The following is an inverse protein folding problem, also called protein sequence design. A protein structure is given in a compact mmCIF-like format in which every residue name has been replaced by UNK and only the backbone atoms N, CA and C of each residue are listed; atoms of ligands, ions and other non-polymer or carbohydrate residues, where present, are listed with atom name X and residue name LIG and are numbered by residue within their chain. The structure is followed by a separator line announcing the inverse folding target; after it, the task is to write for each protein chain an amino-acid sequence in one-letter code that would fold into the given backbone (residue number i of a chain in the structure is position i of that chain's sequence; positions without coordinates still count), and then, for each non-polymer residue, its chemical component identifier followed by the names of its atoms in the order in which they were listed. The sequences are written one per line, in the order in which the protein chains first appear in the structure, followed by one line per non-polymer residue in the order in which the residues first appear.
data_IF_538450857669
#
_entry.id   IF_538450857669
#
_cell.length_a   1.000
_cell.length_b   1.000
_cell.length_c   1.000
_cell.angle_alpha   90.00
_cell.angle_beta   90.00
_cell.angle_gamma   90.00
#
_symmetry.space_group_name_H-M   'P 1'
#
loop_
_entity.id
_entity.type
_entity.pdbx_description
1 polymer ?
#
# COMPACT_ATOMS: atom_id res chain seq x y z
N UNK A 1 -37.72 61.58 16.75
CA UNK A 1 -37.44 63.09 16.46
C UNK A 1 -36.00 62.84 17.86
N UNK A 2 -34.65 62.84 17.38
CA UNK A 2 -33.60 63.57 16.84
C UNK A 2 -33.01 62.93 16.06
N UNK A 3 -31.95 63.24 14.78
CA UNK A 3 -31.59 63.82 13.96
C UNK A 3 -30.16 64.21 15.10
N UNK A 4 -28.75 63.72 14.65
CA UNK A 4 -27.66 63.88 15.32
C UNK A 4 -26.54 63.76 14.45
N UNK A 5 -26.06 64.28 13.33
CA UNK A 5 -25.40 64.88 12.61
C UNK A 5 -23.71 64.94 13.24
N UNK A 6 -22.54 64.51 13.63
CA UNK A 6 -21.19 65.27 13.30
C UNK A 6 -20.42 64.42 12.87
N UNK A 7 -20.05 65.31 11.80
CA UNK A 7 -18.13 64.81 10.59
C UNK A 7 -17.25 65.54 11.84
N UNK A 8 -16.18 64.67 11.67
CA UNK A 8 -14.83 65.18 11.73
C UNK A 8 -14.06 64.26 10.95
N UNK A 9 -13.66 64.94 9.74
CA UNK A 9 -12.69 65.62 9.62
C UNK A 9 -11.04 64.47 9.80
N UNK A 10 -10.68 63.81 8.58
CA UNK A 10 -9.37 63.71 8.85
C UNK A 10 -8.55 63.81 9.74
N UNK A 11 -7.43 62.45 10.02
CA UNK A 11 -5.63 62.91 10.07
C UNK A 11 -5.18 61.55 9.40
N UNK A 12 -4.44 61.92 8.74
CA UNK A 12 -3.72 60.69 8.06
C UNK A 12 -2.82 61.28 8.72
N UNK A 13 -2.10 59.47 9.53
CA UNK A 13 -0.61 59.22 9.96
C UNK A 13 -0.63 58.33 9.25
N UNK A 14 0.16 58.70 7.88
CA UNK A 14 0.84 56.90 7.54
C UNK A 14 2.65 56.76 8.33
N UNK A 15 2.46 55.57 8.94
CA UNK A 15 3.42 55.36 9.86
C UNK A 15 3.73 54.30 9.05
N UNK A 16 4.90 54.29 8.16
CA UNK A 16 5.55 53.25 7.44
C UNK A 16 5.68 51.90 8.04
N UNK A 17 4.95 50.64 7.45
CA UNK A 17 5.03 49.13 7.81
C UNK A 17 6.39 49.34 7.10
N UNK A 18 7.63 49.28 7.73
CA UNK A 18 8.57 48.93 7.23
C UNK A 18 8.41 47.08 7.58
N UNK A 19 7.91 46.23 7.04
CA UNK A 19 7.49 44.90 7.16
C UNK A 19 9.30 44.85 6.92
N UNK A 20 9.94 43.81 7.43
CA UNK A 20 11.01 43.33 7.44
C UNK A 20 10.65 42.03 6.95
N UNK A 21 11.60 42.02 5.40
CA UNK A 21 10.68 40.54 4.87
C UNK A 21 11.50 39.58 5.24
N UNK A 22 11.41 39.07 6.47
CA UNK A 22 11.49 37.34 6.75
C UNK A 22 11.58 36.91 5.17
N UNK A 23 12.57 36.65 4.61
CA UNK A 23 12.84 35.66 3.62
C UNK A 23 12.44 34.28 4.45
N UNK A 24 11.75 33.72 5.01
CA UNK A 24 11.12 32.88 5.23
C UNK A 24 11.89 31.66 3.77
N UNK A 25 13.07 31.23 4.16
CA UNK A 25 13.39 29.94 3.58
C UNK A 25 12.38 29.04 3.62
N UNK A 26 11.59 28.84 3.14
CA UNK A 26 10.60 27.84 3.40
C UNK A 26 11.62 26.60 2.87
N UNK A 27 12.21 26.01 4.18
CA UNK A 27 12.31 24.59 3.68
C UNK A 27 11.22 23.83 3.02
N UNK A 28 11.16 23.47 1.94
CA UNK A 28 10.09 22.65 1.39
C UNK A 28 10.46 21.32 2.41
N UNK A 29 9.38 21.79 3.55
CA UNK A 29 8.96 20.51 4.56
C UNK A 29 8.39 19.15 3.30
N UNK A 30 9.17 18.55 3.05
CA UNK A 30 8.58 17.48 2.33
C UNK A 30 7.26 17.24 2.35
N UNK A 31 6.57 17.23 1.77
CA UNK A 31 4.61 16.98 2.22
C UNK A 31 4.78 15.58 2.46
N UNK A 32 4.61 14.95 3.94
CA UNK A 32 4.39 13.66 3.80
C UNK A 32 3.41 12.56 2.64
N UNK A 33 4.14 11.99 2.48
CA UNK A 33 4.18 11.11 1.33
C UNK A 33 3.08 9.75 2.05
N UNK A 34 2.12 9.33 0.81
CA UNK A 34 1.59 8.05 1.21
C UNK A 34 2.78 6.57 0.77
N UNK A 35 3.30 5.67 1.92
CA UNK A 35 3.84 4.77 1.90
C UNK A 35 2.96 3.77 1.36
N UNK A 36 3.28 3.20 0.18
CA UNK A 36 2.65 2.02 -0.52
C UNK A 36 2.77 0.73 -0.88
N UNK A 37 2.82 -0.44 -0.45
CA UNK A 37 3.02 -1.70 -1.22
C UNK A 37 1.70 -2.45 -1.30
N UNK A 38 2.45 -2.68 -2.74
CA UNK A 38 1.19 -3.78 -3.78
C UNK A 38 1.55 -5.35 -3.51
N UNK A 39 0.25 -6.24 -3.20
CA UNK A 39 0.59 -7.95 -3.39
C UNK A 39 -0.81 -8.12 -4.00
N UNK A 40 -0.34 -8.69 -4.72
CA UNK A 40 -0.65 -10.15 -6.30
C UNK A 40 -1.13 -10.88 -5.51
N UNK A 41 -2.87 -11.07 -5.10
CA UNK A 41 -2.72 -12.35 -4.44
C UNK A 41 -3.14 -13.75 -5.58
N UNK A 42 -2.82 -14.76 -5.96
CA UNK A 42 -3.36 -15.33 -6.63
C UNK A 42 -2.49 -16.99 -6.44
N UNK A 43 -3.19 -18.39 -7.42
CA UNK A 43 -2.74 -19.05 -7.30
C UNK A 43 -1.39 -19.48 -8.33
N UNK A 44 -0.25 -19.96 -8.01
CA UNK A 44 1.01 -20.49 -8.05
C UNK A 44 1.07 -21.52 -9.37
N UNK A 45 -0.46 -22.15 -9.25
CA UNK A 45 -0.63 -23.55 -10.25
C UNK A 45 -0.19 -22.84 -11.71
N UNK A 46 -0.55 -21.90 -12.06
CA UNK A 46 -1.12 -21.33 -12.82
C UNK A 46 0.09 -20.11 -14.02
N UNK A 47 1.31 -19.84 -12.53
CA UNK A 47 2.51 -19.34 -13.05
C UNK A 47 3.67 -19.13 -11.76
N UNK A 48 4.61 -19.35 -12.72
CA UNK A 48 5.62 -19.04 -11.89
C UNK A 48 7.05 -18.15 -12.15
N UNK A 49 7.85 -17.82 -11.10
CA UNK A 49 8.54 -17.06 -11.65
C UNK A 49 10.10 -17.45 -11.34
N UNK A 50 10.94 -17.03 -12.04
CA UNK A 50 12.76 -17.18 -12.12
C UNK A 50 13.38 -16.10 -11.84
N UNK A 51 14.46 -15.98 -11.55
CA UNK A 51 15.40 -15.00 -10.86
C UNK A 51 14.64 -13.88 -10.02
N UNK A 52 15.41 -13.08 -9.76
CA UNK A 52 15.57 -12.18 -8.88
C UNK A 52 15.34 -10.40 -9.50
N UNK A 53 14.73 -9.22 -8.60
CA UNK A 53 14.63 -8.10 -9.28
C UNK A 53 14.55 -8.02 -11.26
N UNK A 54 14.42 -6.78 -11.70
CA UNK A 54 13.73 -6.61 -12.95
C UNK A 54 14.05 -6.98 -13.54
N UNK A 55 14.89 -8.09 -14.22
CA UNK A 55 14.61 -9.38 -14.93
C UNK A 55 14.06 -10.73 -14.70
N UNK A 56 12.87 -10.81 -13.62
CA UNK A 56 12.45 -11.88 -13.57
C UNK A 56 11.54 -12.55 -14.69
N UNK A 57 11.99 -13.72 -14.84
CA UNK A 57 11.05 -14.30 -15.79
C UNK A 57 9.76 -15.15 -15.47
N UNK A 58 8.82 -14.62 -16.06
CA UNK A 58 7.41 -15.43 -15.39
C UNK A 58 6.98 -16.22 -16.45
N UNK A 59 6.56 -17.86 -16.04
CA UNK A 59 6.42 -18.80 -17.26
C UNK A 59 4.65 -18.53 -16.40
N UNK A 60 3.97 -18.89 -17.43
CA UNK A 60 2.72 -18.79 -16.99
C UNK A 60 1.93 -20.18 -18.09
N UNK A 61 1.11 -21.23 -18.18
CA UNK A 61 0.69 -21.77 -18.51
C UNK A 61 -0.36 -21.21 -19.44
N UNK A 62 -1.03 -20.42 -19.02
CA UNK A 62 -2.14 -19.22 -19.41
C UNK A 62 -2.04 -18.08 -19.20
N UNK A 63 -1.36 -17.10 -20.65
CA UNK A 63 -1.22 -15.52 -20.35
C UNK A 63 -2.32 -15.08 -19.14
N UNK A 64 -3.44 -15.46 -19.24
CA UNK A 64 -4.37 -14.85 -18.12
C UNK A 64 -4.25 -15.06 -16.59
N UNK A 65 -2.86 -16.02 -16.09
CA UNK A 65 -2.46 -16.39 -14.86
C UNK A 65 -1.93 -15.89 -14.09
N UNK A 66 -1.34 -14.72 -14.82
CA UNK A 66 -0.01 -14.06 -14.24
C UNK A 66 -0.52 -11.93 -14.07
N UNK A 67 -0.33 -11.63 -13.39
CA UNK A 67 -0.59 -10.17 -13.23
C UNK A 67 0.56 -9.54 -14.69
N UNK A 68 -0.04 -8.44 -14.83
CA UNK A 68 1.34 -8.03 -16.11
C UNK A 68 2.24 -7.64 -15.64
N UNK A 69 3.79 -7.68 -16.23
CA UNK A 69 4.89 -7.88 -15.68
C UNK A 69 5.03 -6.29 -14.97
N UNK A 70 4.89 -5.20 -16.73
CA UNK A 70 5.70 -4.03 -16.98
C UNK A 70 4.22 -3.42 -16.49
N UNK A 71 3.92 -3.08 -15.04
CA UNK A 71 3.52 -1.75 -14.29
C UNK A 71 4.21 -0.75 -13.83
N UNK A 72 3.86 -0.05 -13.92
CA UNK A 72 4.34 1.70 -13.68
C UNK A 72 3.63 2.08 -12.54
N UNK A 73 3.72 2.58 -11.58
CA UNK A 73 3.19 3.89 -10.96
C UNK A 73 3.98 5.60 -11.13
N UNK A 74 3.09 6.42 -11.06
CA UNK A 74 3.40 7.70 -11.23
C UNK A 74 4.14 7.87 -9.85
N UNK A 75 4.81 9.03 -9.59
CA UNK A 75 5.37 9.18 -8.28
C UNK A 75 5.27 10.66 -7.93
N UNK A 76 4.70 11.85 -8.93
CA UNK A 76 4.54 13.14 -8.69
C UNK A 76 5.31 14.38 -9.01
N UNK A 77 6.73 13.50 -9.42
CA UNK A 77 7.86 14.76 -10.09
C UNK A 77 7.45 14.72 -11.36
N UNK A 78 7.01 16.16 -11.72
CA UNK A 78 7.67 16.13 -12.96
C UNK A 78 9.36 17.73 -12.89
N UNK A 79 9.94 16.93 -14.06
CA UNK A 79 11.17 17.79 -13.40
C UNK A 79 10.81 19.20 -13.88
N UNK A 80 11.28 20.31 -13.15
CA UNK A 80 11.25 21.44 -14.44
C UNK A 80 12.89 21.39 -14.65
N UNK A 81 12.48 21.54 -15.98
CA UNK A 81 13.40 21.73 -16.87
C UNK A 81 13.66 20.53 -18.23
N UNK A 82 13.26 19.47 -18.08
CA UNK A 82 12.70 18.29 -18.94
C UNK A 82 11.87 19.06 -19.89
N UNK A 83 11.99 19.21 -20.98
CA UNK A 83 10.70 19.56 -22.17
C UNK A 83 10.01 18.94 -22.23
N UNK A 84 10.29 17.84 -22.02
CA UNK A 84 8.98 16.54 -22.13
C UNK A 84 8.54 16.37 -21.02
N UNK A 85 7.23 16.84 -20.51
CA UNK A 85 6.47 16.87 -19.66
C UNK A 85 6.19 15.29 -18.66
N UNK A 86 7.25 14.57 -19.30
CA UNK A 86 7.46 13.02 -18.20
C UNK A 86 7.31 13.08 -16.49
N UNK A 87 6.31 12.68 -16.67
CA UNK A 87 5.97 11.84 -15.32
C UNK A 87 7.19 11.10 -14.44
N UNK A 88 7.16 10.98 -13.28
CA UNK A 88 8.74 10.40 -12.86
C UNK A 88 7.92 9.32 -12.76
N UNK A 89 7.97 7.99 -13.49
CA UNK A 89 7.43 6.44 -13.29
C UNK A 89 8.20 5.62 -12.68
N UNK A 90 7.95 4.75 -11.46
CA UNK A 90 8.60 3.75 -10.84
C UNK A 90 7.97 2.98 -11.85
N UNK A 91 9.06 2.10 -11.91
CA UNK A 91 8.54 0.33 -12.29
C UNK A 91 8.21 -0.58 -11.22
N UNK A 92 6.99 -0.96 -11.18
CA UNK A 92 6.74 -2.06 -10.08
C UNK A 92 6.50 -3.30 -10.63
N UNK A 93 7.93 -4.25 -10.30
CA UNK A 93 7.55 -6.12 -10.31
C UNK A 93 6.41 -5.98 -9.14
N UNK A 94 5.24 -6.57 -10.19
CA UNK A 94 4.22 -7.36 -9.75
C UNK A 94 4.67 -9.18 -9.85
N UNK A 95 4.91 -9.92 -8.81
CA UNK A 95 4.63 -11.05 -8.50
C UNK A 95 3.67 -11.82 -7.11
N UNK A 96 3.43 -13.11 -7.85
CA UNK A 96 2.13 -13.60 -7.41
C UNK A 96 2.53 -14.27 -5.71
N UNK A 97 1.93 -13.61 -4.87
CA UNK A 97 1.84 -13.65 -3.75
C UNK A 97 3.43 -13.01 -3.17
N UNK A 98 3.96 -11.94 -3.38
CA UNK A 98 5.21 -11.47 -3.10
C UNK A 98 4.82 -10.41 -2.67
N UNK A 99 5.13 -9.35 -1.89
CA UNK A 99 4.85 -7.75 -2.07
C UNK A 99 6.61 -6.93 -2.23
N UNK A 100 5.39 -5.94 -2.88
CA UNK A 100 6.59 -5.01 -3.45
C UNK A 100 6.96 -4.20 -2.37
N UNK A 101 7.99 -3.68 -2.85
CA UNK A 101 8.86 -2.50 -2.05
C UNK A 101 8.06 -2.01 -1.31
N UNK A 102 7.60 -0.34 -0.48
CA UNK A 102 7.15 0.33 -0.47
C UNK A 102 7.49 1.67 -1.52
N UNK A 103 6.29 2.31 -2.29
CA UNK A 103 6.61 3.42 -2.60
C UNK A 103 5.99 4.97 -2.39
N UNK A 104 6.69 5.88 -2.05
CA UNK A 104 6.14 7.00 -2.06
C UNK A 104 5.31 8.06 -2.69
N UNK A 105 4.01 8.37 -2.38
CA UNK A 105 3.23 8.58 -3.29
C UNK A 105 2.98 10.08 -2.89
N UNK A 106 2.85 11.46 -3.83
CA UNK A 106 2.42 12.68 -3.02
C UNK A 106 0.74 12.70 -3.13
N UNK A 107 0.28 11.89 -3.90
CA UNK A 107 -1.16 11.93 -4.44
C UNK A 107 -1.94 10.81 -3.32
N UNK A 108 -3.04 10.69 -3.20
CA UNK A 108 -3.85 10.00 -2.53
C UNK A 108 -4.53 8.96 -3.99
N UNK A 109 -4.09 9.34 -5.20
CA UNK A 109 -4.16 8.48 -6.73
C UNK A 109 -3.39 7.78 -6.86
N UNK A 110 -3.18 6.14 -6.78
CA UNK A 110 -2.31 5.11 -7.00
C UNK A 110 -2.98 4.96 -8.15
N UNK A 111 -1.98 5.56 -9.72
CA UNK A 111 -2.88 4.93 -11.34
C UNK A 111 -1.59 4.15 -11.39
N UNK A 112 -2.22 2.48 -11.94
CA UNK A 112 -0.79 1.87 -12.08
C UNK A 112 -1.09 1.77 -13.71
N UNK A 113 -0.20 2.10 -14.53
CA UNK A 113 0.40 1.78 -15.89
C UNK A 113 0.80 0.82 -16.50
N UNK A 114 0.21 -0.09 -17.75
CA UNK A 114 1.29 -0.98 -17.83
C UNK A 114 1.77 -0.23 -19.31
N UNK A 115 3.28 -0.67 -19.85
CA UNK A 115 4.09 -0.23 -20.63
C UNK A 115 3.09 -1.16 -21.78
N UNK A 116 3.04 -0.50 -23.06
CA UNK A 116 2.94 -0.75 -24.21
C UNK A 116 4.28 -0.16 -25.22
N UNK A 117 4.87 -1.43 -26.11
CA UNK A 117 5.85 -0.69 -26.88
C UNK A 117 5.35 -1.27 -27.80
N UNK A 118 5.62 -0.42 -28.99
CA UNK A 118 5.22 -0.50 -30.60
C UNK A 118 6.10 0.12 -31.28
N UNK A 119 7.38 -0.79 -31.55
CA UNK A 119 8.35 -0.47 -32.06
C UNK A 119 9.16 0.27 -31.15
N UNK A 120 9.56 1.48 -31.70
CA UNK A 120 10.63 2.59 -30.91
C UNK A 120 9.43 3.47 -30.10
N UNK A 121 8.43 3.61 -30.40
CA UNK A 121 7.71 4.36 -29.54
C UNK A 121 7.51 3.41 -28.22
N UNK A 122 7.60 4.39 -26.96
CA UNK A 122 7.19 3.78 -25.71
C UNK A 122 5.92 4.77 -25.43
N UNK A 123 4.21 3.96 -25.25
CA UNK A 123 3.15 4.51 -24.79
C UNK A 123 2.95 4.07 -23.04
N UNK A 124 2.10 4.45 -22.13
CA UNK A 124 1.33 3.81 -21.00
C UNK A 124 0.10 3.95 -21.25
N UNK A 125 -0.18 2.88 -20.84
CA UNK A 125 -1.90 2.33 -21.06
C UNK A 125 -2.31 2.41 -19.78
N UNK A 126 -3.06 2.99 -18.65
CA UNK A 126 -3.89 2.77 -17.57
C UNK A 126 -4.25 1.51 -17.06
N UNK A 127 -3.52 0.56 -16.46
CA UNK A 127 -4.07 -0.66 -15.89
C UNK A 127 -4.94 -0.73 -14.30
N UNK A 128 -5.13 -0.04 -13.36
CA UNK A 128 -5.60 -0.23 -12.63
C UNK A 128 -5.09 1.30 -11.55
N UNK A 129 -6.37 1.61 -10.64
CA UNK A 129 -6.28 2.69 -10.37
C UNK A 129 -6.96 2.53 -8.62
N UNK A 130 -6.29 2.79 -7.71
CA UNK A 130 -6.47 2.79 -6.19
C UNK A 130 -7.14 4.28 -5.91
N UNK A 131 -7.70 4.34 -4.80
CA UNK A 131 -7.91 5.80 -4.21
C UNK A 131 -7.68 5.37 -2.74
N UNK A 132 -6.69 5.99 -2.83
CA UNK A 132 -6.05 5.78 -0.64
C UNK A 132 -6.84 6.77 0.11
N UNK A 133 -7.20 5.99 1.41
CA UNK A 133 -8.18 7.01 2.45
C UNK A 133 -7.33 8.40 2.54
N UNK A 134 -8.03 9.48 2.92
CA UNK A 134 -7.34 11.11 3.06
C UNK A 134 -6.79 10.89 4.30
N UNK A 135 -6.28 9.76 4.69
CA UNK A 135 -5.31 9.90 6.26
C UNK A 135 -3.82 9.45 5.27
N UNK A 136 -2.74 10.18 5.45
CA UNK A 136 -1.41 9.91 4.86
C UNK A 136 -1.24 8.80 5.97
N UNK A 137 -0.03 7.81 5.60
CA UNK A 137 0.42 7.09 6.23
C UNK A 137 0.74 5.62 5.32
N UNK A 138 0.77 4.50 5.89
CA UNK A 138 1.24 3.29 5.38
C UNK A 138 0.33 2.24 5.27
N UNK A 139 0.05 2.02 3.79
CA UNK A 139 -0.81 1.29 3.65
C UNK A 139 -0.63 -0.03 2.60
N UNK A 140 -1.28 -0.86 1.95
CA UNK A 140 -0.96 -2.26 1.39
C UNK A 140 -2.00 -2.13 0.64
N UNK A 141 -2.19 -2.23 -0.59
CA UNK A 141 -3.19 -2.12 -1.71
C UNK A 141 -3.16 -3.96 -2.35
N UNK A 142 -3.90 -4.60 -1.69
CA UNK A 142 -3.97 -6.19 -2.04
C UNK A 142 -5.01 -6.47 -3.40
N UNK A 143 -4.44 -6.80 -3.94
CA UNK A 143 -4.77 -7.34 -5.36
C UNK A 143 -5.09 -8.74 -5.74
N UNK A 144 -6.53 -9.10 -6.54
CA UNK A 144 -6.46 -10.90 -7.05
C UNK A 144 -7.14 -10.01 -8.27
N UNK A 145 -7.52 -11.38 -8.77
CA UNK A 145 -8.38 -11.63 -10.63
C UNK A 145 -10.02 -11.77 -9.42
N UNK A 146 -10.45 -11.25 -10.07
CA UNK A 146 -11.96 -10.71 -10.00
C UNK A 146 -12.44 -12.48 -9.52
N UNK A 147 -13.32 -12.81 -8.76
CA UNK A 147 -13.55 -14.34 -8.88
C UNK A 147 -14.63 -15.36 -10.10
N UNK A 148 -15.32 -14.11 -10.57
CA UNK A 148 -15.65 -14.45 -12.30
C UNK A 148 -14.82 -14.30 -13.43
N UNK A 149 -13.79 -13.94 -12.98
CA UNK A 149 -12.67 -13.62 -14.79
C UNK A 149 -11.19 -14.30 -14.61
N UNK A 150 -11.12 -15.18 -15.40
CA UNK A 150 -9.95 -15.55 -15.62
C UNK A 150 -8.39 -14.85 -15.79
N UNK A 151 -8.62 -13.66 -16.11
CA UNK A 151 -8.21 -12.41 -16.67
C UNK A 151 -7.43 -11.46 -15.81
N UNK A 152 -6.53 -10.79 -15.68
CA UNK A 152 -5.81 -9.59 -14.69
C UNK A 152 -6.24 -8.76 -14.93
N UNK A 153 -7.40 -8.24 -15.99
CA UNK A 153 -7.62 -6.86 -16.84
C UNK A 153 -8.04 -6.27 -15.87
N UNK A 154 -9.17 -6.41 -14.87
CA UNK A 154 -9.27 -5.33 -13.85
C UNK A 154 -9.33 -5.96 -12.66
N UNK A 155 -8.31 -5.80 -11.90
CA UNK A 155 -7.91 -6.77 -10.60
C UNK A 155 -9.01 -6.07 -9.53
N UNK A 156 -9.91 -7.00 -8.30
CA UNK A 156 -10.52 -6.07 -7.43
C UNK A 156 -9.28 -6.24 -6.75
N UNK A 157 -9.58 -5.13 -5.97
CA UNK A 157 -8.29 -4.18 -4.90
C UNK A 157 -9.12 -4.13 -3.34
N UNK A 158 -8.76 -4.20 -2.95
CA UNK A 158 -8.67 -3.74 -1.14
C UNK A 158 -7.56 -2.83 -0.81
N UNK A 159 -7.18 -1.94 -0.11
CA UNK A 159 -6.56 -0.67 0.66
C UNK A 159 -6.98 -0.89 2.16
N UNK A 160 -5.71 -1.20 2.76
CA UNK A 160 -5.47 -1.91 4.22
C UNK A 160 -4.59 -0.76 4.61
N UNK A 161 -4.58 -0.01 5.68
CA UNK A 161 -3.50 0.58 6.57
C UNK A 161 -2.87 -0.24 7.00
N UNK A 162 -1.46 -0.48 7.20
CA UNK A 162 -0.14 -0.22 8.03
C UNK A 162 0.25 0.76 9.15
N UNK A 163 -0.79 1.11 9.59
CA UNK A 163 -0.71 1.80 10.86
C UNK A 163 -0.31 1.07 12.07
N UNK A 164 0.54 1.00 13.07
CA UNK A 164 0.30 0.37 14.59
C UNK A 164 -1.19 0.54 15.14
N UNK A 165 -1.09 1.50 14.99
CA UNK A 165 -2.66 1.19 15.61
C UNK A 165 -3.98 0.51 15.30
N UNK A 166 -4.17 0.49 13.95
CA UNK A 166 -4.80 -0.34 12.83
C UNK A 166 -4.45 -1.55 12.87
N UNK A 167 -3.23 -1.87 12.93
CA UNK A 167 -2.43 -3.07 12.51
C UNK A 167 -0.70 -3.40 13.51
N UNK A 168 -0.92 -4.03 14.54
CA UNK A 168 -0.09 -3.46 15.69
C UNK A 168 0.84 -4.84 15.41
N UNK A 169 2.04 -4.92 16.02
CA UNK A 169 3.13 -5.74 15.98
C UNK A 169 2.44 -7.11 16.97
N UNK A 170 2.84 -8.63 16.31
CA UNK A 170 2.44 -9.23 16.66
C UNK A 170 0.94 -9.75 16.60
N UNK A 171 0.37 -8.97 15.73
CA UNK A 171 -0.99 -9.52 14.74
C UNK A 171 -0.90 -9.94 13.42
N UNK A 172 -2.08 -10.62 13.68
CA UNK A 172 -2.75 -11.16 12.20
C UNK A 172 -3.26 -10.80 11.53
N UNK A 173 -3.77 -10.32 10.63
CA UNK A 173 -4.42 -9.92 9.37
C UNK A 173 -5.56 -10.96 8.36
N UNK A 174 -6.53 -10.78 8.46
CA UNK A 174 -6.97 -12.06 7.82
C UNK A 174 -7.60 -11.14 6.22
N UNK A 175 -7.97 -11.46 5.38
CA UNK A 175 -7.99 -10.94 4.47
C UNK A 175 -8.45 -11.34 3.64
N UNK A 176 -10.03 -11.03 2.91
CA UNK A 176 -10.92 -11.97 2.12
C UNK A 176 -11.23 -11.02 0.94
N UNK A 177 -10.46 -11.62 -0.38
CA UNK A 177 -10.33 -11.36 -1.59
C UNK A 177 -11.22 -12.14 -2.11
N UNK A 178 -11.87 -13.37 -2.09
CA UNK A 178 -12.92 -14.34 -2.08
C UNK A 178 -14.20 -13.80 -1.93
N UNK A 179 -15.04 -14.21 -3.30
CA UNK A 179 -16.51 -13.90 -3.47
C UNK A 179 -17.62 -14.47 -2.91
N UNK A 180 -16.64 -15.16 -1.41
CA UNK A 180 -17.26 -16.13 -0.29
C UNK A 180 -16.80 -15.53 0.92
N UNK A 181 -17.68 -15.63 2.08
CA UNK A 181 -17.52 -15.50 3.62
C UNK A 181 -16.39 -16.65 3.99
N UNK A 182 -16.02 -16.25 4.77
CA UNK A 182 -14.55 -16.85 5.48
C UNK A 182 -14.78 -16.77 6.96
N UNK A 183 -15.44 -18.03 7.42
CA UNK A 183 -14.99 -18.19 9.22
C UNK A 183 -13.88 -18.43 9.69
N UNK A 184 -13.07 -17.74 10.68
CA UNK A 184 -12.04 -17.63 11.22
C UNK A 184 -11.41 -18.10 12.81
N UNK A 185 -10.87 -19.31 12.94
CA UNK A 185 -11.02 -19.32 14.33
C UNK A 185 -9.67 -19.56 14.82
N UNK A 186 -9.40 -19.63 16.22
CA UNK A 186 -8.12 -19.35 17.03
C UNK A 186 -8.28 -20.33 17.73
N UNK A 187 -7.25 -21.20 17.49
CA UNK A 187 -7.34 -22.52 18.57
C UNK A 187 -8.55 -23.30 18.48
N UNK A 188 -9.66 -23.30 19.65
CA UNK A 188 -11.38 -24.06 19.54
C UNK A 188 -11.95 -22.88 19.15
N UNK A 189 -11.54 -21.34 19.34
CA UNK A 189 -12.50 -20.10 19.35
C UNK A 189 -13.29 -19.73 18.15
N UNK A 190 -14.33 -20.03 17.97
CA UNK A 190 -14.85 -19.05 16.82
C UNK A 190 -14.51 -17.71 16.84
N UNK A 191 -14.03 -16.92 16.17
CA UNK A 191 -13.83 -15.29 16.11
C UNK A 191 -14.90 -14.46 15.51
N UNK A 192 -15.41 -15.57 14.38
CA UNK A 192 -16.66 -14.90 13.57
C UNK A 192 -16.40 -15.11 12.21
N UNK A 193 -17.13 -14.67 11.10
CA UNK A 193 -16.56 -14.68 10.01
C UNK A 193 -16.48 -13.23 8.99
N UNK A 194 -15.95 -13.27 8.14
CA UNK A 194 -15.43 -12.23 7.36
C UNK A 194 -16.28 -12.41 5.84
N UNK A 195 -17.03 -11.36 5.59
CA UNK A 195 -17.90 -11.05 4.39
C UNK A 195 -16.47 -10.63 3.03
N UNK A 196 -16.97 -11.12 1.71
CA UNK A 196 -16.16 -10.60 0.74
C UNK A 196 -15.58 -9.62 0.80
N UNK A 197 -14.50 -9.06 0.72
CA UNK A 197 -13.45 -7.69 0.38
C UNK A 197 -13.59 -7.24 1.35
N UNK A 198 -13.57 -8.02 2.73
CA UNK A 198 -13.28 -7.08 4.10
C UNK A 198 -12.11 -7.93 4.93
N UNK A 199 -11.02 -7.40 5.63
CA UNK A 199 -10.32 -7.70 6.47
C UNK A 199 -10.88 -7.38 7.86
N UNK A 200 -10.02 -8.38 8.80
CA UNK A 200 -9.95 -7.95 10.08
C UNK A 200 -8.57 -8.83 10.74
N UNK A 201 -8.61 -8.18 11.98
CA UNK A 201 -7.00 -8.09 12.43
C UNK A 201 -7.22 -9.04 13.94
N UNK A 202 -6.66 -9.72 14.21
CA UNK A 202 -6.13 -10.53 14.97
C UNK A 202 -5.34 -10.12 15.87
N UNK A 203 -5.46 -9.27 16.87
CA UNK A 203 -4.24 -8.86 17.78
C UNK A 203 -3.88 -10.09 18.57
N UNK A 204 -2.35 -9.93 18.93
CA UNK A 204 -1.69 -11.07 20.11
C UNK A 204 -1.48 -12.35 19.46
N UNK A 205 -1.51 -12.37 18.32
CA UNK A 205 -1.68 -13.97 17.47
C UNK A 205 -0.47 -14.43 17.20
N UNK A 206 0.67 -14.01 17.37
CA UNK A 206 1.97 -14.09 17.28
C UNK A 206 2.65 -14.12 18.05
N UNK A 207 2.64 -15.57 18.40
CA UNK A 207 3.76 -16.18 19.57
C UNK A 207 4.86 -17.29 19.49
N UNK A 208 6.07 -17.05 19.44
CA UNK A 208 7.70 -18.00 18.85
C UNK A 208 7.47 -19.03 19.80
N UNK A 209 7.27 -18.69 20.58
CA UNK A 209 6.76 -19.80 22.10
C UNK A 209 5.90 -20.84 22.11
N UNK A 210 4.95 -20.00 21.94
CA UNK A 210 3.18 -20.72 21.94
C UNK A 210 2.98 -20.58 20.90
N UNK A 211 2.75 -21.20 19.68
CA UNK A 211 2.19 -20.54 18.45
C UNK A 211 0.73 -21.17 18.57
N UNK A 212 -0.16 -20.25 18.36
CA UNK A 212 -1.62 -20.93 18.04
C UNK A 212 -1.48 -21.42 16.40
N UNK A 213 -2.94 -21.86 16.72
CA UNK A 213 -4.18 -22.11 15.36
C UNK A 213 -4.81 -21.67 15.07
N UNK A 214 -4.17 -20.67 14.09
CA UNK A 214 -5.67 -19.97 12.69
C UNK A 214 -5.80 -21.23 12.09
N UNK A 215 -7.23 -20.97 11.95
CA UNK A 215 -7.94 -21.75 11.22
C UNK A 215 -8.99 -20.87 10.18
N UNK A 216 -8.72 -20.83 8.70
CA UNK A 216 -9.84 -20.18 8.37
C UNK A 216 -10.69 -21.31 7.14
N UNK A 217 -11.87 -20.87 7.13
CA UNK A 217 -12.73 -22.17 6.76
C UNK A 217 -13.98 -21.66 5.82
N UNK A 218 -14.59 -21.99 5.08
CA UNK A 218 -15.64 -21.86 3.93
C UNK A 218 -16.67 -22.84 3.62
N UNK A 219 -17.47 -22.49 3.08
CA UNK A 219 -18.94 -23.61 2.98
C UNK A 219 -18.81 -23.55 1.30
N UNK A 220 -18.98 -24.81 1.10
CA UNK A 220 -18.30 -25.48 -0.24
C UNK A 220 -19.49 -26.72 -0.39
N UNK A 221 -21.04 -26.02 -1.53
CA UNK A 221 -21.38 -27.64 -1.74
C UNK A 221 -22.10 -27.86 -0.25
N UNK A 222 -22.67 -26.90 0.64
CA UNK A 222 -23.43 -27.21 2.17
C UNK A 222 -22.22 -27.62 3.06
N UNK A 223 -20.94 -28.02 2.61
CA UNK A 223 -19.84 -28.60 3.52
C UNK A 223 -18.43 -27.38 4.10
N UNK A 224 -18.30 -27.69 5.33
CA UNK A 224 -17.55 -26.80 5.80
C UNK A 224 -16.06 -27.24 5.12
N UNK A 225 -15.33 -26.41 4.49
CA UNK A 225 -14.20 -26.75 4.14
C UNK A 225 -12.86 -25.74 4.28
N UNK A 226 -11.64 -26.42 5.47
CA UNK A 226 -10.79 -26.06 5.64
C UNK A 226 -9.89 -25.23 3.99
N UNK A 227 -10.24 -23.58 4.37
CA UNK A 227 -8.97 -22.84 3.71
C UNK A 227 -7.81 -22.73 3.37
N UNK A 228 -7.45 -22.46 5.11
CA UNK A 228 -6.24 -22.32 5.94
C UNK A 228 -6.28 -23.10 7.45
N UNK A 229 -5.37 -23.52 7.54
CA UNK A 229 -5.01 -24.04 9.18
C UNK A 229 -3.18 -24.65 9.42
N UNK A 230 -3.09 -23.93 10.49
CA UNK A 230 -1.18 -23.77 10.33
C UNK A 230 -1.42 -23.05 11.62
N UNK A 231 -0.13 -23.65 13.06
CA UNK A 231 -0.07 -22.91 13.99
C UNK A 231 1.22 -21.84 12.93
N UNK A 232 1.01 -20.50 13.57
CA UNK A 232 1.39 -19.03 13.12
C UNK A 232 2.71 -19.48 14.38
N UNK A 233 3.96 -19.69 13.77
CA UNK A 233 5.13 -19.87 14.68
C UNK A 233 6.54 -18.56 13.83
N UNK A 234 5.91 -17.33 14.07
CA UNK A 234 6.60 -16.09 13.99
C UNK A 234 6.87 -15.33 15.54
N UNK A 235 7.52 -14.26 15.69
CA UNK A 235 7.83 -13.29 16.07
C UNK A 235 6.89 -12.21 16.80
N UNK A 236 6.72 -11.91 17.44
CA UNK A 236 5.60 -11.19 18.04
C UNK A 236 5.84 -9.80 17.85
N UNK A 237 7.37 -9.03 17.23
CA UNK A 237 7.36 -7.92 16.52
C UNK A 237 7.31 -8.00 15.14
N UNK A 238 6.78 -9.39 14.87
CA UNK A 238 6.22 -9.00 13.11
C UNK A 238 4.60 -8.57 12.95
N UNK A 239 4.40 -8.63 11.71
CA UNK A 239 2.84 -8.32 11.18
C UNK A 239 2.72 -9.57 10.00
N UNK A 240 2.16 -9.99 10.23
CA UNK A 240 1.39 -11.02 9.40
C UNK A 240 0.12 -10.99 8.69
N UNK A 241 -0.11 -11.05 7.36
CA UNK A 241 -1.46 -10.80 6.63
C UNK A 241 -1.60 -12.57 6.13
N UNK A 242 -2.99 -12.90 6.19
CA UNK A 242 -3.18 -14.03 5.24
C UNK A 242 -4.41 -13.45 4.33
N UNK A 243 -4.33 -13.68 3.12
CA UNK A 243 -5.25 -13.26 2.19
C UNK A 243 -5.73 -14.52 1.76
N UNK A 244 -7.10 -14.64 1.23
CA UNK A 244 -7.99 -15.77 0.81
C UNK A 244 -8.16 -15.00 -0.43
N UNK A 245 -8.01 -15.89 -1.72
CA UNK A 245 -8.51 -15.64 -2.53
C UNK A 245 -9.40 -16.75 -3.12
N UNK A 246 -10.31 -16.62 -4.34
CA UNK A 246 -10.65 -17.31 -5.63
C UNK A 246 -9.85 -18.40 -6.05
N UNK A 247 -9.78 -19.20 -6.14
CA UNK A 247 -9.06 -19.91 -7.64
C UNK A 247 -10.04 -20.52 -8.67
N UNK A 248 -10.14 -20.23 -9.89
CA UNK A 248 -11.39 -20.97 -10.60
C UNK A 248 -10.46 -22.70 -11.19
N UNK A 249 -11.59 -23.52 -11.17
CA UNK A 249 -11.26 -24.66 -11.44
C UNK A 249 -10.57 -25.46 -10.52
N UNK A 250 -10.60 -24.99 -9.34
CA UNK A 250 -10.45 -26.07 -8.33
C UNK A 250 -11.49 -26.94 -7.78
N UNK A 251 -11.02 -27.73 -7.02
CA UNK A 251 -12.20 -28.78 -6.42
C UNK A 251 -11.99 -28.00 -5.09
N UNK A 252 -11.35 -27.27 -4.65
CA UNK A 252 -11.01 -26.38 -3.61
C UNK A 252 -10.82 -24.64 -4.03
N UNK A 253 -12.13 -24.10 -4.00
CA UNK A 253 -11.88 -23.08 -5.19
C UNK A 253 -11.54 -21.82 -4.13
N UNK A 254 -10.82 -22.20 -2.82
CA UNK A 254 -10.48 -21.03 -1.90
C UNK A 254 -8.86 -21.10 -1.34
N UNK A 255 -8.22 -20.47 -1.92
CA UNK A 255 -6.51 -20.36 -1.85
C UNK A 255 -6.21 -19.78 -0.39
N UNK A 256 -5.47 -19.74 0.73
CA UNK A 256 -4.82 -18.85 1.39
C UNK A 256 -3.11 -18.53 0.99
N UNK A 257 -2.74 -17.97 0.84
CA UNK A 257 -1.60 -17.25 1.26
C UNK A 257 -0.90 -16.20 2.39
N UNK A 258 0.02 -16.38 2.79
CA UNK A 258 0.44 -16.21 4.15
C UNK A 258 1.93 -14.80 3.58
N UNK A 259 1.82 -13.68 3.93
CA UNK A 259 2.48 -12.89 3.73
C UNK A 259 3.09 -12.11 4.97
N UNK A 260 4.44 -11.76 5.42
CA UNK A 260 4.85 -10.38 6.24
C UNK A 260 4.36 -9.68 5.83
N UNK A 261 4.33 -8.35 6.66
CA UNK A 261 4.25 -6.89 6.21
C UNK A 261 5.67 -6.55 5.72
N UNK A 262 5.37 -5.52 4.25
CA UNK A 262 6.80 -4.96 3.74
C UNK A 262 7.31 -4.16 4.95
N UNK A 263 9.05 -4.03 5.10
CA UNK A 263 9.48 -3.03 6.22
C UNK A 263 9.18 -1.96 5.41
N UNK A 264 8.71 -0.74 6.42
CA UNK A 264 8.90 0.56 6.59
C UNK A 264 10.10 1.31 5.81
N UNK A 265 9.76 2.16 5.13
CA UNK A 265 11.17 2.68 4.59
C UNK A 265 11.88 3.59 5.67
N UNK A 266 13.44 3.47 5.29
CA UNK A 266 14.39 3.82 6.26
C UNK A 266 14.10 5.56 6.33
N UNK A 267 13.71 5.63 7.91
CA UNK A 267 13.67 7.48 7.72
C UNK A 267 14.85 8.13 7.16
N UNK A 268 14.67 9.28 6.77
CA UNK A 268 15.60 10.08 5.94
C UNK A 268 16.54 10.37 7.11
N UNK A 269 17.95 10.24 6.87
CA UNK A 269 19.04 10.77 8.37
C UNK A 269 18.90 11.62 7.96
N UNK A 270 18.30 12.43 9.22
CA UNK A 270 18.00 14.37 9.44
C UNK A 270 19.60 14.34 9.64
N UNK A 271 20.36 15.17 8.57
CA UNK A 271 21.69 15.40 8.52
C UNK A 271 22.14 16.20 9.87
N UNK A 272 22.99 15.41 10.30
CA UNK A 272 23.14 16.17 12.10
C UNK A 272 23.81 17.32 11.65
N UNK A 273 23.05 18.29 12.37
CA UNK A 273 24.01 19.57 11.86
C UNK A 273 25.42 19.28 12.79
N UNK A 274 26.28 19.89 12.09
CA UNK A 274 27.84 19.94 12.34
C UNK A 274 27.78 20.58 13.04
N UNK A 275 27.83 20.88 14.73
CA UNK A 275 27.79 21.99 15.73
C UNK A 275 29.45 22.15 15.35
N UNK A 276 28.91 23.31 14.93
CA UNK A 276 30.45 24.55 15.01
C UNK A 276 30.92 24.70 16.12
N UNK A 277 32.20 23.24 16.47
CA UNK A 277 33.18 23.99 17.61
C UNK A 277 33.70 24.90 16.77
N UNK A 278 33.77 26.26 16.87
CA UNK A 278 34.57 27.68 17.41
C UNK A 278 35.42 27.07 18.20
N UNK A 279 36.36 26.34 17.54
CA UNK A 279 37.80 26.80 18.57
C UNK A 279 37.97 28.09 18.49
N UNK A 280 37.68 29.10 20.08
CA UNK A 280 38.60 29.64 20.21
C UNK A 280 39.56 29.51 20.56
N UNK A 281 41.01 30.64 20.00
CA UNK A 281 42.29 30.33 20.05
C UNK A 281 42.42 31.74 20.59
N UNK A 282 42.42 31.72 21.71
CA UNK A 282 42.87 32.98 22.86
C UNK A 282 44.02 32.68 23.09
N UNK A 283 44.95 33.50 22.45
CA UNK A 283 46.19 34.40 22.77
C UNK A 283 47.17 33.54 23.39
#
# INVERSE_FOLDING_TARGET
MMKGKKWIWSLLVLIGLVCPRVAQSKSDEEKPAYEVSFVVVGARSDAYWVGDGPDMKVFAHDPGAAPPRDIFIATGKKQSGVASGEEKRKRLMLALNVPTERVQLRTSKCDLSARLQSGEDISYKKYTSAQLPPVIGEYTVFMARQPKHKTWKEPQRLILSDSEARFPKGAVRVVNLADRPVYIQKGKKVLGHLAPRKSVVIKKALNAKQPEVISLWYTHKGRKVPAFRRALNYQDDQRLNIACTYVPKRSRPLLSQLFLTAKPLPKPEVPKKKSDTLQASSS
#
